data_IF_790997509624
#
_entry.id   IF_790997509624
#
_cell.length_a   1.000
_cell.length_b   1.000
_cell.length_c   1.000
_cell.angle_alpha   90.00
_cell.angle_beta   90.00
_cell.angle_gamma   90.00
#
_symmetry.space_group_name_H-M   'P 1'
#
loop_
_entity.id
_entity.type
_entity.pdbx_description
1 polymer ?
#
# COMPACT_ATOMS: atom_id res chain seq x y z
N UNK A 1 -20.27 0.41 -31.72
CA UNK A 1 -19.10 0.44 -31.78
C UNK A 1 -18.82 -0.93 -30.80
N UNK A 2 -18.96 -2.07 -31.22
CA UNK A 2 -18.61 -3.17 -30.54
C UNK A 2 -17.61 -4.00 -31.35
N UNK A 3 -17.03 -4.53 -30.18
CA UNK A 3 -15.99 -6.11 -30.44
C UNK A 3 -15.07 -6.00 -31.43
N UNK A 4 -13.85 -5.38 -31.02
CA UNK A 4 -12.64 -5.63 -31.59
C UNK A 4 -11.65 -6.27 -30.14
N UNK A 5 -11.74 -6.25 -29.11
CA UNK A 5 -11.29 -7.09 -28.04
C UNK A 5 -11.27 -8.47 -27.54
N UNK A 6 -11.40 -8.94 -28.93
CA UNK A 6 -11.97 -10.63 -28.27
C UNK A 6 -10.57 -11.77 -29.23
N UNK A 7 -9.59 -11.49 -29.56
CA UNK A 7 -8.44 -12.06 -30.23
C UNK A 7 -7.32 -12.14 -30.06
N UNK A 8 -6.38 -11.92 -28.48
CA UNK A 8 -5.55 -12.23 -28.10
C UNK A 8 -5.04 -13.23 -27.07
N UNK A 9 -6.25 -14.43 -27.23
CA UNK A 9 -6.07 -14.79 -26.11
C UNK A 9 -5.48 -16.41 -26.41
N UNK A 10 -5.19 -16.68 -27.50
CA UNK A 10 -4.71 -17.69 -28.16
C UNK A 10 -3.13 -18.92 -28.34
N UNK A 11 -2.61 -17.45 -28.28
CA UNK A 11 -1.13 -18.04 -28.94
C UNK A 11 -0.12 -18.24 -27.32
N UNK A 12 -0.32 -18.51 -26.37
CA UNK A 12 0.73 -18.14 -25.24
C UNK A 12 0.64 -19.66 -25.07
N UNK A 13 1.98 -20.04 -26.37
CA UNK A 13 2.81 -21.68 -26.35
C UNK A 13 3.33 -21.55 -24.92
N UNK A 14 3.18 -22.96 -24.68
CA UNK A 14 3.62 -23.49 -23.18
C UNK A 14 4.64 -22.80 -23.02
N UNK A 15 4.62 -21.56 -21.67
CA UNK A 15 6.09 -21.12 -22.10
C UNK A 15 7.45 -21.77 -21.88
N UNK A 16 8.33 -22.24 -22.67
CA UNK A 16 9.55 -23.16 -22.16
C UNK A 16 10.39 -22.69 -21.24
N UNK A 17 10.10 -23.20 -19.86
CA UNK A 17 11.40 -22.73 -19.27
C UNK A 17 12.85 -23.03 -19.25
N UNK A 18 13.70 -22.19 -19.18
CA UNK A 18 14.89 -21.81 -19.76
C UNK A 18 15.67 -23.08 -18.45
N UNK A 19 15.84 -24.05 -18.88
CA UNK A 19 16.84 -25.29 -18.15
C UNK A 19 18.10 -25.13 -18.55
N UNK A 20 18.91 -24.35 -19.02
CA UNK A 20 20.41 -24.63 -19.24
C UNK A 20 21.19 -23.79 -18.26
N UNK A 21 21.57 -24.36 -16.79
CA UNK A 21 22.38 -23.22 -16.38
C UNK A 21 23.35 -22.22 -16.36
N UNK A 22 23.67 -21.09 -16.34
CA UNK A 22 24.76 -20.86 -16.42
C UNK A 22 25.48 -20.09 -15.33
N UNK A 23 27.44 -20.82 -15.19
CA UNK A 23 27.95 -20.23 -14.32
C UNK A 23 28.77 -18.97 -14.87
N UNK A 24 28.14 -18.10 -13.94
CA UNK A 24 29.03 -16.64 -14.50
C UNK A 24 29.75 -16.31 -13.20
N UNK A 25 31.01 -15.85 -13.70
CA UNK A 25 31.74 -15.52 -12.51
C UNK A 25 31.23 -13.84 -12.01
N UNK A 26 31.66 -14.27 -10.29
CA UNK A 26 31.20 -13.31 -9.08
C UNK A 26 29.43 -13.33 -9.42
N UNK A 27 28.65 -14.85 -9.87
CA UNK A 27 27.45 -15.22 -9.09
C UNK A 27 27.22 -14.73 -7.46
N UNK A 28 28.23 -14.83 -6.79
CA UNK A 28 28.22 -14.64 -5.36
C UNK A 28 29.04 -12.97 -5.41
N UNK A 29 28.54 -12.50 -4.82
CA UNK A 29 29.31 -10.91 -3.81
C UNK A 29 28.59 -10.77 -2.55
N UNK A 30 29.95 -10.75 -1.60
CA UNK A 30 29.62 -10.32 -0.41
C UNK A 30 29.52 -9.08 0.43
N UNK A 31 29.10 -8.23 1.18
CA UNK A 31 29.24 -7.08 1.26
C UNK A 31 29.14 -6.55 3.12
N UNK A 32 29.79 -5.75 3.56
CA UNK A 32 29.55 -5.64 5.36
C UNK A 32 28.96 -4.66 5.07
N UNK A 33 27.98 -4.61 5.35
CA UNK A 33 26.55 -3.63 5.71
C UNK A 33 27.07 -2.13 6.68
N UNK A 34 27.79 -2.68 7.64
CA UNK A 34 28.01 -1.27 8.45
C UNK A 34 29.25 -0.36 7.38
N UNK A 35 29.75 -0.80 6.26
CA UNK A 35 30.80 -0.19 5.29
C UNK A 35 30.14 -0.11 4.37
N UNK A 36 29.10 -0.69 3.71
CA UNK A 36 28.40 -0.19 2.47
C UNK A 36 26.84 -0.53 2.78
N UNK A 37 26.19 0.91 3.67
CA UNK A 37 24.75 0.52 4.39
C UNK A 37 23.94 1.05 3.29
N UNK A 38 24.16 1.08 1.84
CA UNK A 38 23.88 1.41 0.70
C UNK A 38 23.75 0.28 -0.37
N UNK A 39 22.77 -0.30 -0.59
CA UNK A 39 22.44 -1.44 -1.18
C UNK A 39 22.06 -1.36 -2.77
N UNK A 40 22.27 -1.18 -3.88
CA UNK A 40 21.87 -1.08 -5.35
C UNK A 40 21.97 -2.84 -5.90
N UNK A 41 20.48 -3.51 -6.68
CA UNK A 41 20.79 -4.36 -6.87
C UNK A 41 19.80 -3.82 -8.31
N UNK A 42 20.16 -3.91 -9.33
CA UNK A 42 20.08 -4.02 -10.98
C UNK A 42 20.10 -5.07 -11.83
N UNK A 43 19.15 -4.41 -12.99
CA UNK A 43 19.44 -5.41 -13.87
C UNK A 43 18.44 -4.76 -15.49
N UNK A 44 19.48 -5.38 -16.24
CA UNK A 44 18.92 -4.59 -17.66
C UNK A 44 18.59 -5.33 -18.69
N UNK A 45 17.80 -5.39 -19.40
CA UNK A 45 17.98 -6.20 -20.97
C UNK A 45 16.48 -7.18 -20.78
N UNK A 46 16.63 -8.06 -21.69
CA UNK A 46 14.89 -9.14 -21.72
C UNK A 46 15.06 -10.19 -21.22
N UNK A 47 14.63 -10.63 -19.91
CA UNK A 47 14.76 -11.51 -18.95
C UNK A 47 13.77 -11.37 -17.92
N UNK A 48 13.18 -12.48 -17.24
CA UNK A 48 12.65 -12.79 -16.34
C UNK A 48 13.30 -13.27 -14.93
N UNK A 49 12.71 -12.81 -13.50
CA UNK A 49 13.27 -13.76 -12.58
C UNK A 49 12.36 -13.60 -11.37
N UNK A 50 12.88 -13.80 -10.29
CA UNK A 50 12.55 -14.28 -9.13
C UNK A 50 13.62 -13.18 -8.15
N UNK A 51 13.61 -12.12 -7.31
CA UNK A 51 14.06 -11.68 -5.99
C UNK A 51 14.18 -12.41 -4.33
N UNK A 52 14.32 -12.87 -4.00
CA UNK A 52 14.51 -13.19 -2.41
C UNK A 52 15.34 -12.34 -1.58
N UNK A 53 14.80 -11.48 -0.59
CA UNK A 53 15.40 -10.80 0.25
C UNK A 53 15.21 -11.30 1.70
N UNK A 54 16.54 -11.85 2.17
CA UNK A 54 16.38 -12.18 3.73
C UNK A 54 17.44 -11.86 4.33
N UNK A 55 16.79 -12.12 5.69
CA UNK A 55 17.41 -11.54 7.37
C UNK A 55 17.88 -12.56 8.31
N UNK A 56 18.65 -13.04 8.32
CA UNK A 56 19.71 -14.31 8.94
C UNK A 56 19.70 -15.43 8.18
N UNK A 57 20.88 -16.07 8.70
CA UNK A 57 21.07 -17.38 7.94
C UNK A 57 22.43 -17.57 8.17
N UNK A 58 22.62 -18.95 8.48
CA UNK A 58 23.85 -19.40 8.95
C UNK A 58 24.90 -19.14 8.34
N UNK A 59 25.53 -19.01 7.00
CA UNK A 59 26.76 -18.29 6.43
C UNK A 59 26.97 -16.98 6.39
N UNK A 60 25.64 -16.11 6.52
CA UNK A 60 25.87 -14.51 6.64
C UNK A 60 26.12 -14.55 8.41
N UNK A 61 25.48 -14.89 8.91
CA UNK A 61 25.62 -15.29 10.69
C UNK A 61 27.04 -15.18 11.37
N UNK A 62 27.60 -16.38 10.18
CA UNK A 62 29.09 -16.53 11.46
C UNK A 62 30.69 -15.19 10.83
N UNK A 63 29.93 -15.35 9.29
CA UNK A 63 30.92 -13.83 8.65
C UNK A 63 30.37 -12.79 9.44
N UNK A 64 29.39 -12.31 9.58
CA UNK A 64 28.91 -10.92 9.69
C UNK A 64 28.39 -10.18 8.61
N UNK A 65 28.56 -10.46 7.24
CA UNK A 65 28.77 -9.76 5.48
C UNK A 65 27.06 -10.84 5.25
N UNK A 66 26.55 -9.56 4.54
CA UNK A 66 25.71 -9.48 3.24
C UNK A 66 26.15 -10.55 2.41
N UNK A 67 24.96 -11.61 1.73
CA UNK A 67 25.28 -11.80 0.57
C UNK A 67 24.65 -11.23 -0.32
N UNK A 68 24.81 -11.87 -1.74
CA UNK A 68 24.12 -11.66 -3.37
C UNK A 68 24.57 -12.73 -3.76
N UNK A 69 23.56 -13.74 -3.93
CA UNK A 69 23.98 -14.82 -5.01
C UNK A 69 22.69 -15.01 -5.45
N UNK A 70 23.12 -15.01 -7.24
CA UNK A 70 22.48 -15.12 -7.76
C UNK A 70 22.56 -16.89 -8.81
N UNK A 71 21.47 -16.94 -9.61
CA UNK A 71 20.88 -18.15 -10.31
C UNK A 71 20.87 -17.84 -11.38
N UNK A 72 21.32 -18.19 -13.07
CA UNK A 72 20.98 -17.73 -14.00
C UNK A 72 20.90 -19.21 -15.12
N UNK A 73 19.65 -19.29 -15.71
CA UNK A 73 19.04 -20.61 -16.39
C UNK A 73 18.73 -19.87 -18.11
N UNK A 74 19.15 -19.95 -19.33
CA UNK A 74 19.04 -19.76 -20.59
C UNK A 74 18.16 -21.07 -21.44
N UNK A 75 17.57 -20.76 -22.20
CA UNK A 75 16.96 -21.43 -23.27
C UNK A 75 18.07 -22.22 -24.63
N UNK A 76 19.16 -20.87 -24.89
CA UNK A 76 19.89 -21.29 -25.82
C UNK A 76 21.55 -21.35 -25.34
N UNK A 77 22.50 -22.28 -25.72
CA UNK A 77 23.86 -22.06 -24.95
C UNK A 77 24.31 -20.61 -25.73
N UNK A 78 24.51 -19.95 -26.66
CA UNK A 78 25.19 -19.31 -27.15
C UNK A 78 24.60 -17.89 -26.51
N UNK A 79 22.99 -17.94 -25.16
CA UNK A 79 22.72 -17.07 -24.92
C UNK A 79 23.75 -16.63 -23.53
N UNK A 80 24.59 -17.79 -22.94
CA UNK A 80 25.56 -17.94 -22.03
C UNK A 80 26.94 -16.71 -21.85
N UNK A 81 27.22 -16.41 -22.86
CA UNK A 81 28.14 -15.31 -22.77
C UNK A 81 27.74 -13.80 -22.84
N UNK A 82 26.58 -13.73 -22.87
CA UNK A 82 26.00 -12.54 -23.20
C UNK A 82 25.23 -12.11 -21.77
N UNK A 83 25.01 -12.97 -20.56
CA UNK A 83 24.79 -12.52 -19.27
C UNK A 83 25.85 -12.37 -18.60
N UNK A 84 26.05 -11.10 -17.92
CA UNK A 84 27.00 -10.36 -17.32
C UNK A 84 26.59 -9.79 -15.94
N UNK A 85 27.07 -10.44 -14.86
CA UNK A 85 27.15 -10.43 -13.73
C UNK A 85 28.37 -9.09 -13.47
N UNK A 86 27.88 -7.73 -12.49
CA UNK A 86 29.17 -7.16 -12.70
C UNK A 86 28.87 -6.54 -10.70
N UNK A 87 29.35 -6.27 -10.39
CA UNK A 87 29.69 -5.89 -8.51
C UNK A 87 30.68 -5.11 -8.44
N UNK A 88 30.38 -3.64 -7.93
CA UNK A 88 31.13 -2.51 -7.94
C UNK A 88 30.98 -1.95 -6.54
N UNK A 89 31.91 -1.31 -5.63
CA UNK A 89 32.38 -1.02 -4.19
C UNK A 89 32.79 0.70 -4.30
N UNK A 90 31.52 1.91 -4.10
CA UNK A 90 31.73 3.12 -4.16
C UNK A 90 31.71 3.57 -2.57
N UNK A 91 32.53 4.14 -1.82
CA UNK A 91 32.60 4.47 -0.55
C UNK A 91 31.41 4.13 0.54
N UNK A 92 30.50 3.78 0.39
CA UNK A 92 29.43 3.49 0.96
C UNK A 92 27.87 2.48 0.55
N UNK A 93 28.50 2.25 -0.79
CA UNK A 93 27.62 1.75 -1.98
C UNK A 93 27.84 0.65 -2.84
N UNK A 94 27.55 -0.62 -2.01
CA UNK A 94 27.53 -1.94 -3.07
C UNK A 94 26.54 -1.82 -4.01
N UNK A 95 26.65 -1.78 -5.70
CA UNK A 95 26.16 -1.89 -6.42
C UNK A 95 26.58 -3.59 -7.33
N UNK A 96 25.05 -4.24 -7.02
CA UNK A 96 24.88 -5.15 -8.01
C UNK A 96 24.21 -5.18 -9.44
N UNK A 97 24.92 -5.82 -10.10
CA UNK A 97 24.13 -5.14 -11.77
C UNK A 97 24.07 -6.48 -12.72
N UNK A 98 22.86 -6.80 -12.89
CA UNK A 98 23.03 -7.94 -14.05
C UNK A 98 22.52 -7.59 -15.29
N UNK A 99 23.02 -7.73 -16.12
CA UNK A 99 23.11 -7.74 -17.42
C UNK A 99 22.74 -8.88 -18.79
N UNK A 100 21.33 -8.74 -19.42
CA UNK A 100 21.33 -9.31 -20.69
C UNK A 100 21.42 -8.80 -21.81
N UNK A 101 21.21 -9.64 -22.90
CA UNK A 101 20.30 -9.25 -24.31
C UNK A 101 19.46 -8.52 -24.36
N UNK A 102 19.41 -6.93 -25.22
CA UNK A 102 18.21 -6.34 -25.30
C UNK A 102 17.25 -7.29 -26.29
N UNK A 103 18.04 -7.84 -26.69
CA UNK A 103 17.45 -8.70 -28.76
C UNK A 103 16.70 -9.75 -28.65
N UNK A 104 16.40 -9.98 -27.22
CA UNK A 104 15.99 -11.79 -27.32
C UNK A 104 14.45 -11.63 -27.15
N UNK A 105 14.04 -13.09 -27.19
CA UNK A 105 12.49 -13.51 -26.78
C UNK A 105 12.62 -13.20 -25.43
N UNK A 106 11.41 -12.95 -24.56
CA UNK A 106 10.77 -12.83 -23.50
C UNK A 106 11.07 -13.96 -23.12
N UNK A 107 11.59 -14.27 -21.89
CA UNK A 107 12.08 -15.35 -21.18
C UNK A 107 12.98 -16.33 -21.86
N UNK A 108 13.32 -15.70 -22.26
CA UNK A 108 15.09 -16.72 -22.83
C UNK A 108 15.82 -17.05 -22.11
N UNK A 109 16.05 -15.86 -20.78
CA UNK A 109 16.87 -15.98 -19.95
C UNK A 109 15.84 -15.88 -18.61
N UNK A 110 16.16 -16.56 -17.58
CA UNK A 110 15.49 -16.40 -16.23
C UNK A 110 16.79 -16.82 -15.05
N UNK A 111 16.53 -15.40 -14.18
CA UNK A 111 17.56 -15.83 -12.71
C UNK A 111 16.46 -15.57 -11.42
N UNK A 112 17.51 -16.29 -10.34
CA UNK A 112 17.06 -15.85 -8.83
C UNK A 112 18.09 -15.28 -8.30
N UNK A 113 17.95 -14.15 -8.11
CA UNK A 113 18.60 -13.46 -6.74
C UNK A 113 18.50 -13.89 -5.65
N UNK A 114 19.28 -14.06 -4.66
CA UNK A 114 18.91 -13.84 -3.22
C UNK A 114 20.12 -13.05 -2.65
N UNK A 115 19.45 -11.89 -1.78
CA UNK A 115 19.94 -11.06 -1.20
C UNK A 115 19.40 -11.21 0.30
N UNK A 116 20.88 -11.72 1.11
CA UNK A 116 20.98 -11.74 2.54
C UNK A 116 21.65 -10.93 3.53
N UNK A 117 21.06 -10.47 4.20
CA UNK A 117 21.54 -9.56 5.57
C UNK A 117 21.65 -10.40 6.61
N UNK A 118 22.91 -10.35 7.39
CA UNK A 118 23.03 -11.13 8.94
C UNK A 118 22.26 -10.50 9.71
N UNK A 119 21.90 -11.63 10.50
CA UNK A 119 20.78 -11.43 12.04
C UNK A 119 21.83 -10.56 12.71
N UNK A 120 22.92 -9.99 12.90
CA UNK A 120 23.73 -9.12 13.76
C UNK A 120 23.37 -7.56 12.74
N UNK A 121 22.61 -7.40 11.95
CA UNK A 121 22.67 -5.94 11.38
C UNK A 121 20.87 -5.99 11.54
N UNK A 122 21.19 -4.85 12.98
CA UNK A 122 19.45 -4.53 13.13
C UNK A 122 19.21 -3.50 12.00
N UNK A 123 19.94 -2.41 11.22
CA UNK A 123 19.77 -1.42 10.65
C UNK A 123 20.70 -1.40 9.64
N UNK A 124 19.79 -0.61 8.11
CA UNK A 124 20.93 -0.68 6.48
C UNK A 124 20.52 0.94 6.64
N UNK A 125 21.14 1.72 5.71
CA UNK A 125 20.65 3.18 5.55
C UNK A 125 19.80 2.65 4.10
N UNK A 126 19.64 2.18 2.84
CA UNK A 126 19.24 2.05 1.63
C UNK A 126 19.56 0.59 1.06
N UNK A 127 18.41 0.20 0.60
CA UNK A 127 18.37 -0.99 -0.19
C UNK A 127 17.17 -0.32 -1.83
N UNK A 128 18.04 -0.66 -3.12
CA UNK A 128 16.82 -0.25 -3.97
C UNK A 128 17.10 -1.57 -4.76
N UNK A 129 15.68 -1.92 -5.19
CA UNK A 129 15.76 -2.72 -6.72
C UNK A 129 14.87 -1.90 -7.76
N UNK A 130 15.89 -2.38 -9.10
CA UNK A 130 15.37 -1.81 -9.91
C UNK A 130 15.57 -3.32 -10.95
N UNK A 131 14.49 -3.69 -11.34
CA UNK A 131 14.99 -5.59 -12.04
C UNK A 131 13.25 -5.10 -12.91
N UNK A 132 13.48 -5.45 -14.36
CA UNK A 132 12.46 -5.76 -15.01
C UNK A 132 12.19 -7.62 -15.18
N UNK A 133 10.63 -7.33 -15.06
CA UNK A 133 10.17 -8.64 -15.07
C UNK A 133 10.28 -9.39 -14.20
N UNK A 134 10.38 -8.76 -12.59
CA UNK A 134 10.97 -9.86 -11.89
C UNK A 134 10.54 -9.77 -10.21
N UNK A 135 9.89 -10.77 -9.82
CA UNK A 135 9.06 -11.08 -8.80
C UNK A 135 10.06 -11.10 -7.59
N UNK A 136 9.63 -9.73 -6.10
CA UNK A 136 10.01 -9.55 -5.32
C UNK A 136 9.50 -10.26 -4.20
N UNK A 137 10.10 -11.52 -2.87
CA UNK A 137 9.80 -12.09 -1.77
C UNK A 137 10.43 -11.60 -0.73
N UNK A 138 10.04 -11.02 0.53
CA UNK A 138 11.29 -11.35 1.68
C UNK A 138 10.64 -11.53 2.75
N UNK A 139 11.01 -12.20 3.86
CA UNK A 139 11.30 -12.98 4.61
C UNK A 139 12.00 -12.69 5.94
N UNK A 140 11.82 -12.57 7.32
CA UNK A 140 12.22 -12.37 8.36
C UNK A 140 12.63 -11.10 8.58
N UNK A 141 12.27 -9.93 7.84
CA UNK A 141 12.89 -8.56 7.90
C UNK A 141 12.48 -7.46 9.32
N UNK A 142 11.90 -8.29 9.97
CA UNK A 142 11.07 -7.43 11.48
C UNK A 142 12.14 -6.77 11.96
N UNK A 143 13.25 -7.67 12.34
CA UNK A 143 14.43 -7.34 12.93
C UNK A 143 15.77 -6.67 12.33
N UNK A 144 15.38 -6.06 11.42
CA UNK A 144 16.13 -5.18 10.13
C UNK A 144 15.36 -3.87 9.43
N UNK A 145 16.08 -3.02 10.13
CA UNK A 145 15.57 -1.63 9.59
C UNK A 145 16.22 -0.80 8.38
N UNK A 146 15.32 -0.52 7.60
CA UNK A 146 16.05 0.17 6.63
C UNK A 146 15.42 1.69 6.70
N UNK A 147 17.04 2.70 6.75
CA UNK A 147 16.28 3.86 6.55
C UNK A 147 15.67 4.21 5.23
N UNK A 148 15.76 3.88 4.14
CA UNK A 148 14.65 3.68 2.72
C UNK A 148 15.40 2.34 2.29
N UNK A 149 13.77 1.86 1.98
CA UNK A 149 13.92 0.55 0.41
C UNK A 149 12.71 1.25 -0.37
N UNK A 150 13.46 1.00 -1.79
CA UNK A 150 13.44 1.52 -3.27
C UNK A 150 12.67 0.05 -3.87
N UNK A 151 11.63 0.14 -4.53
CA UNK A 151 11.49 -0.93 -5.95
C UNK A 151 11.21 -0.31 -7.07
N UNK A 152 11.26 -0.66 -8.15
CA UNK A 152 11.21 -0.11 -9.20
C UNK A 152 10.91 -1.87 -10.48
N UNK A 153 10.05 -2.47 -10.24
CA UNK A 153 9.77 -3.47 -10.81
C UNK A 153 8.74 -3.22 -12.09
N UNK A 154 8.69 -3.87 -12.84
CA UNK A 154 7.72 -4.16 -14.15
C UNK A 154 6.29 -4.70 -13.89
N UNK A 155 6.54 -6.31 -13.68
CA UNK A 155 5.87 -7.11 -14.04
C UNK A 155 5.62 -8.11 -13.17
N UNK A 156 6.65 -8.19 -12.01
CA UNK A 156 6.15 -8.78 -10.97
C UNK A 156 5.74 -9.08 -9.94
N UNK A 157 4.98 -9.77 -8.86
CA UNK A 157 4.44 -9.52 -8.22
C UNK A 157 5.89 -9.27 -6.95
N UNK A 158 5.70 -8.32 -5.82
CA UNK A 158 5.94 -7.65 -4.42
C UNK A 158 5.40 -8.85 -3.74
N UNK A 159 6.20 -9.72 -2.90
CA UNK A 159 5.10 -10.26 -1.55
C UNK A 159 6.24 -10.02 -0.29
N UNK A 160 6.47 -8.81 0.45
CA UNK A 160 7.13 -8.67 1.57
C UNK A 160 6.89 -8.77 3.03
N UNK A 161 7.26 -9.43 4.00
CA UNK A 161 6.65 -9.50 5.36
C UNK A 161 7.61 -9.20 6.44
N UNK A 162 6.98 -8.39 7.21
CA UNK A 162 7.68 -7.41 8.21
C UNK A 162 8.16 -6.78 8.06
N UNK A 163 8.28 -5.83 6.63
CA UNK A 163 9.48 -4.73 6.47
C UNK A 163 9.43 -3.30 6.79
N UNK A 164 10.59 -3.25 7.36
CA UNK A 164 11.07 -2.19 8.54
C UNK A 164 11.46 -1.19 8.24
N UNK A 165 11.02 0.01 7.63
CA UNK A 165 11.60 0.89 6.80
C UNK A 165 10.68 2.67 7.13
N UNK A 166 11.74 3.32 7.65
CA UNK A 166 11.52 4.65 7.72
C UNK A 166 10.80 5.30 6.31
N UNK A 167 11.11 5.00 5.56
CA UNK A 167 10.61 5.64 3.92
C UNK A 167 10.59 4.27 3.63
N UNK A 168 9.60 3.44 2.95
CA UNK A 168 9.29 2.40 1.96
C UNK A 168 8.40 2.97 0.52
N UNK A 169 8.82 2.96 -0.58
CA UNK A 169 8.71 3.32 -1.92
C UNK A 169 8.68 2.40 -2.47
N UNK A 170 7.15 1.44 -2.59
CA UNK A 170 7.20 -0.26 -3.39
C UNK A 170 6.53 0.28 -4.44
N UNK A 171 7.22 -0.23 -5.84
CA UNK A 171 6.45 -0.21 -7.23
C UNK A 171 6.62 -1.52 -7.84
N UNK A 172 5.25 -1.53 -8.79
CA UNK A 172 5.24 -2.32 -9.85
C UNK A 172 4.36 -2.28 -10.93
N UNK A 173 5.13 -2.29 -12.48
CA UNK A 173 3.42 -1.93 -13.08
C UNK A 173 2.51 -2.93 -13.04
N UNK A 174 2.53 -4.22 -12.86
CA UNK A 174 1.51 -5.25 -13.39
C UNK A 174 1.50 -6.08 -12.26
N UNK A 175 2.50 -6.36 -11.42
CA UNK A 175 2.41 -7.55 -10.01
C UNK A 175 1.70 -6.63 -9.12
N UNK A 176 1.06 -7.71 -8.46
CA UNK A 176 0.09 -7.67 -7.02
C UNK A 176 1.59 -7.14 -6.17
N UNK A 177 0.79 -5.74 -4.87
CA UNK A 177 1.88 -5.83 -3.86
C UNK A 177 1.17 -6.12 -2.85
N UNK A 178 1.65 -7.27 -2.31
CA UNK A 178 1.39 -7.62 -0.62
C UNK A 178 2.47 -7.90 0.49
N UNK A 179 1.94 -7.14 1.61
CA UNK A 179 2.82 -7.24 3.02
C UNK A 179 2.41 -6.63 3.89
N UNK A 180 3.27 -6.92 5.06
CA UNK A 180 2.98 -6.08 6.51
C UNK A 180 4.32 -4.76 6.53
N UNK A 181 4.56 -3.69 7.07
CA UNK A 181 5.04 -2.78 6.94
C UNK A 181 5.05 -1.87 8.00
N UNK A 182 6.35 -1.69 8.82
CA UNK A 182 6.31 -0.75 9.95
C UNK A 182 7.71 0.21 9.02
N UNK A 183 7.00 1.67 9.24
CA UNK A 183 7.20 2.83 8.92
C UNK A 183 6.52 4.48 9.07
N UNK A 184 7.73 5.08 8.65
CA UNK A 184 7.10 7.11 9.20
C UNK A 184 6.18 7.41 7.65
N UNK A 185 7.51 6.91 6.65
CA UNK A 185 6.31 6.91 4.91
C UNK A 185 6.66 5.99 4.15
N UNK A 186 5.21 5.52 3.95
CA UNK A 186 5.12 4.49 2.66
C UNK A 186 3.97 4.87 1.68
N UNK A 187 4.93 4.43 0.66
CA UNK A 187 4.43 4.81 -0.91
C UNK A 187 3.81 3.38 -1.32
N UNK A 188 3.15 3.17 -1.92
CA UNK A 188 2.98 1.97 -2.71
C UNK A 188 1.90 1.89 -3.85
N UNK A 189 2.79 1.73 -5.16
CA UNK A 189 2.34 2.04 -6.38
C UNK A 189 2.16 0.90 -7.40
N UNK A 190 0.92 0.46 -7.58
CA UNK A 190 0.95 -0.39 -9.01
C UNK A 190 -0.13 -0.29 -10.04
N UNK A 191 0.25 -0.19 -11.18
CA UNK A 191 -0.95 0.55 -12.65
C UNK A 191 -2.00 -0.57 -12.43
N UNK A 192 -1.66 -2.19 -12.78
CA UNK A 192 -2.95 -2.97 -13.05
C UNK A 192 -2.89 -4.47 -11.64
N UNK A 193 -1.89 -4.59 -10.76
CA UNK A 193 -1.83 -5.23 -9.12
C UNK A 193 -3.08 -4.95 -7.90
N UNK A 194 -3.51 -5.88 -7.62
CA UNK A 194 -3.89 -5.35 -5.91
C UNK A 194 -3.07 -5.08 -5.17
N UNK A 195 -3.57 -4.54 -4.37
CA UNK A 195 -2.15 -3.58 -3.65
C UNK A 195 -3.19 -4.41 -1.51
N UNK A 196 -2.34 -5.00 -1.33
CA UNK A 196 -3.05 -5.73 0.03
C UNK A 196 -2.05 -5.25 0.95
N UNK A 197 -2.21 -4.51 2.14
CA UNK A 197 -1.15 -3.87 3.04
C UNK A 197 -1.48 -3.67 4.84
N UNK A 198 -0.83 -4.15 5.49
CA UNK A 198 -1.08 -3.99 6.58
C UNK A 198 0.05 -3.08 7.19
N UNK A 199 -0.04 -2.03 7.87
CA UNK A 199 1.06 -1.19 8.16
C UNK A 199 0.90 -0.47 9.52
N UNK A 200 2.01 -0.07 10.44
CA UNK A 200 1.81 -0.34 11.79
C UNK A 200 2.71 1.62 11.03
N UNK A 201 2.43 2.33 11.42
CA UNK A 201 2.71 4.00 11.03
C UNK A 201 3.32 4.49 12.13
N UNK A 202 4.70 5.05 12.27
CA UNK A 202 5.77 5.24 13.53
C UNK A 202 5.98 6.96 13.10
N UNK A 203 6.34 7.67 14.31
CA UNK A 203 6.47 8.59 13.98
C UNK A 203 7.75 9.08 12.88
N UNK A 204 7.52 10.07 11.74
CA UNK A 204 8.57 10.06 10.90
C UNK A 204 10.05 10.68 11.26
N UNK A 205 10.91 10.15 10.95
CA UNK A 205 12.46 10.62 11.66
C UNK A 205 12.65 12.39 11.11
N UNK A 206 12.38 12.70 9.70
CA UNK A 206 12.32 13.63 9.44
C UNK A 206 11.71 15.06 10.19
N UNK A 207 11.00 15.05 11.08
CA UNK A 207 9.79 15.96 11.71
C UNK A 207 8.49 15.97 11.33
N UNK A 208 8.37 15.59 9.95
CA UNK A 208 6.78 15.89 9.54
C UNK A 208 6.20 14.91 10.01
N UNK A 209 4.64 14.78 9.37
CA UNK A 209 3.51 14.20 9.51
C UNK A 209 3.87 12.83 9.07
N UNK A 210 3.34 11.34 9.50
CA UNK A 210 3.70 10.34 8.83
C UNK A 210 2.72 10.32 7.35
N UNK A 211 3.25 9.30 6.39
CA UNK A 211 2.28 9.59 5.26
C UNK A 211 2.12 8.11 4.63
N UNK A 212 0.83 7.57 4.40
CA UNK A 212 0.52 6.73 4.20
C UNK A 212 0.32 7.13 2.30
N UNK A 213 0.60 6.58 1.33
CA UNK A 213 -0.17 7.19 -0.07
C UNK A 213 -0.27 5.06 -0.65
N UNK A 214 -1.19 4.91 -1.33
CA UNK A 214 -1.80 4.14 -2.03
C UNK A 214 -1.96 4.43 -3.27
N UNK A 215 -2.14 3.74 -4.29
CA UNK A 215 -2.25 3.93 -5.77
C UNK A 215 -2.15 2.60 -6.64
N UNK A 216 -3.41 2.86 -7.41
CA UNK A 216 -3.45 1.87 -8.80
C UNK A 216 -4.63 2.06 -10.19
N UNK A 217 -4.45 1.98 -10.65
CA UNK A 217 -5.30 2.32 -12.04
C UNK A 217 -6.61 1.03 -11.73
N UNK A 218 -6.33 -0.37 -11.82
CA UNK A 218 -7.30 -1.15 -12.04
C UNK A 218 -7.18 -2.42 -11.01
N UNK A 219 -6.33 -2.12 -10.54
CA UNK A 219 -6.13 -2.99 -9.04
C UNK A 219 -7.38 -2.82 -8.13
N UNK A 220 -8.00 -4.08 -7.20
CA UNK A 220 -8.32 -3.42 -6.14
C UNK A 220 -7.35 -2.75 -5.08
N UNK A 221 -7.59 -1.99 -3.92
CA UNK A 221 -7.23 -1.67 -2.58
C UNK A 221 -7.49 -1.85 -1.45
N UNK A 222 -6.65 -2.95 -0.33
CA UNK A 222 -6.59 -3.57 0.55
C UNK A 222 -6.09 -3.21 1.69
N UNK A 223 -6.29 -1.75 2.21
CA UNK A 223 -5.32 -1.39 2.91
C UNK A 223 -5.42 -1.17 4.82
N UNK A 224 -5.07 -1.59 5.83
CA UNK A 224 -4.98 -1.56 7.00
C UNK A 224 -3.68 -0.99 7.71
N UNK A 225 -4.13 0.08 7.90
CA UNK A 225 -3.19 1.22 8.58
C UNK A 225 -3.62 1.38 10.47
N UNK A 226 -2.64 1.15 11.03
CA UNK A 226 -2.24 1.22 12.67
C UNK A 226 -1.45 2.05 13.37
N UNK A 227 -1.78 3.91 13.38
CA UNK A 227 -1.35 4.67 13.69
C UNK A 227 -1.09 4.85 15.15
N UNK A 228 -0.88 3.69 15.95
CA UNK A 228 -0.74 4.10 17.49
C UNK A 228 0.15 4.65 18.06
N UNK A 229 1.56 4.65 17.41
CA UNK A 229 2.57 5.45 17.82
C UNK A 229 3.00 6.51 17.16
N UNK A 230 2.23 7.19 16.67
CA UNK A 230 2.01 8.24 15.96
C UNK A 230 2.23 9.70 16.78
N UNK A 231 2.86 9.86 17.44
CA UNK A 231 2.26 11.62 17.85
C UNK A 231 1.89 12.83 17.36
N UNK A 232 2.63 12.77 15.82
CA UNK A 232 1.89 13.72 14.35
C UNK A 232 1.19 13.36 13.65
N UNK A 233 -0.18 12.16 14.22
CA UNK A 233 -1.20 12.56 13.19
C UNK A 233 -0.62 11.54 11.72
N UNK A 234 -1.43 11.13 11.33
CA UNK A 234 -1.38 10.00 9.96
C UNK A 234 -2.17 10.98 8.79
N UNK A 235 -1.34 10.98 7.71
CA UNK A 235 -2.05 11.29 6.22
C UNK A 235 -1.90 10.52 5.56
N UNK A 236 -3.21 9.93 5.14
CA UNK A 236 -3.13 8.87 3.88
C UNK A 236 -4.29 9.33 2.70
N UNK A 237 -3.34 8.87 1.54
CA UNK A 237 -4.23 9.06 0.48
C UNK A 237 -4.06 7.67 -0.20
N UNK A 238 -5.84 7.06 -0.41
CA UNK A 238 -5.95 5.67 -0.86
C UNK A 238 -6.76 5.62 -2.53
N UNK A 239 -5.86 5.50 -3.46
CA UNK A 239 -6.50 6.18 -5.04
C UNK A 239 -6.40 4.99 -6.10
N UNK A 240 -7.63 4.80 -6.01
CA UNK A 240 -7.73 3.15 -7.57
C UNK A 240 -8.89 4.09 -8.74
N UNK A 241 -8.73 4.22 -9.88
CA UNK A 241 -9.20 4.65 -10.91
C UNK A 241 -10.37 3.67 -10.66
N UNK A 242 -10.13 2.24 -11.23
CA UNK A 242 -11.46 1.17 -11.53
C UNK A 242 -12.11 0.05 -10.43
N UNK A 243 -10.48 -0.31 -9.56
CA UNK A 243 -11.07 -1.03 -8.35
C UNK A 243 -11.28 -0.48 -7.24
N UNK A 244 -12.17 -1.32 -6.42
CA UNK A 244 -12.86 -0.92 -5.32
C UNK A 244 -11.55 -0.67 -3.86
N UNK A 245 -11.87 0.00 -3.44
CA UNK A 245 -10.77 0.79 -2.30
C UNK A 245 -11.37 0.23 -0.62
N UNK A 246 -11.06 -0.75 0.07
CA UNK A 246 -10.75 -0.87 1.43
C UNK A 246 -9.83 0.01 2.36
N UNK A 247 -9.84 0.78 3.04
CA UNK A 247 -9.22 1.40 4.24
C UNK A 247 -9.84 1.11 5.38
N UNK A 248 -8.93 0.60 6.21
CA UNK A 248 -9.00 0.23 7.81
C UNK A 248 -8.30 1.37 8.48
N UNK A 249 -8.28 1.94 9.63
CA UNK A 249 -7.39 3.18 10.29
C UNK A 249 -7.79 2.59 11.93
N UNK A 250 -6.71 2.34 12.29
CA UNK A 250 -6.73 2.68 13.79
C UNK A 250 -5.60 3.57 14.26
N UNK A 251 -6.71 4.60 14.80
CA UNK A 251 -5.82 6.12 15.18
C UNK A 251 -5.85 6.07 17.01
N UNK A 252 -4.50 6.57 17.52
CA UNK A 252 -4.62 7.12 18.63
C UNK A 252 -4.32 8.49 18.96
N UNK A 253 -4.28 8.80 20.04
CA UNK A 253 -3.59 10.23 20.17
C UNK A 253 -2.40 10.76 19.80
N UNK A 254 -2.55 12.44 18.65
CA UNK A 254 -1.77 12.34 18.47
C UNK A 254 -1.62 14.10 18.66
N UNK A 255 -0.16 15.10 18.18
CA UNK A 255 -0.28 16.56 18.28
C UNK A 255 -1.29 16.91 17.44
N UNK A 256 -0.81 16.84 16.03
CA UNK A 256 -1.56 17.03 14.69
C UNK A 256 -2.64 16.45 14.23
N UNK A 257 -3.64 17.14 13.12
CA UNK A 257 -4.56 16.14 12.79
C UNK A 257 -3.66 14.88 12.19
N UNK A 258 -5.00 14.29 11.77
CA UNK A 258 -5.00 13.36 10.92
C UNK A 258 -6.15 13.72 9.65
N UNK A 259 -5.39 13.13 8.25
CA UNK A 259 -6.48 13.00 7.45
C UNK A 259 -6.50 11.80 6.38
N UNK A 260 -7.74 11.00 6.51
CA UNK A 260 -7.76 9.56 4.96
C UNK A 260 -8.48 10.07 4.12
N UNK A 261 -7.79 10.18 2.76
CA UNK A 261 -8.41 10.40 1.73
C UNK A 261 -8.54 9.16 1.02
N UNK A 262 -9.88 8.53 0.59
CA UNK A 262 -9.94 7.31 -0.53
C UNK A 262 -11.25 7.84 -1.75
N UNK A 263 -9.88 7.56 -3.14
CA UNK A 263 -10.69 7.84 -4.39
C UNK A 263 -11.14 6.89 -4.99
N UNK A 264 -11.82 6.85 -6.22
CA UNK A 264 -12.24 6.10 -7.24
C UNK A 264 -12.97 6.61 -8.20
N UNK A 265 -13.05 6.33 -9.69
CA UNK A 265 -14.34 6.51 -10.71
C UNK A 265 -15.07 5.74 -10.57
N UNK A 266 -14.62 4.18 -10.51
CA UNK A 266 -15.37 2.97 -10.55
C UNK A 266 -16.17 1.62 -10.04
N UNK A 267 -15.05 1.99 -8.71
CA UNK A 267 -14.81 1.17 -7.71
C UNK A 267 -15.75 1.67 -6.29
N UNK A 268 -15.67 0.63 -5.62
CA UNK A 268 -16.60 0.74 -4.46
C UNK A 268 -15.60 1.53 -3.45
N UNK A 269 -16.20 2.82 -3.14
CA UNK A 269 -15.07 2.49 -1.57
C UNK A 269 -15.71 2.37 -0.26
N UNK A 270 -14.73 1.53 0.70
CA UNK A 270 -15.19 0.93 2.02
C UNK A 270 -14.48 1.57 3.19
N UNK A 271 -14.80 2.43 3.89
CA UNK A 271 -13.76 3.07 5.03
C UNK A 271 -14.31 2.32 6.50
N UNK A 272 -13.23 1.82 7.17
CA UNK A 272 -13.10 1.70 8.74
C UNK A 272 -12.41 2.84 9.57
N UNK A 273 -13.11 3.48 10.03
CA UNK A 273 -11.65 4.37 10.86
C UNK A 273 -12.30 4.36 12.46
N UNK A 274 -11.60 3.82 13.62
CA UNK A 274 -11.44 4.09 14.64
C UNK A 274 -10.47 5.16 15.10
N UNK A 275 -11.29 6.31 15.25
CA UNK A 275 -10.60 7.58 16.24
C UNK A 275 -10.77 7.67 17.67
N UNK A 276 -11.59 7.04 18.20
CA UNK A 276 -11.65 7.02 19.82
C UNK A 276 -11.22 7.24 20.45
N UNK A 277 -9.76 7.31 20.72
CA UNK A 277 -8.49 7.35 21.83
C UNK A 277 -7.74 8.87 21.18
N UNK A 278 -8.31 9.27 19.98
CA UNK A 278 -7.23 10.20 19.24
C UNK A 278 -7.53 11.54 20.23
N UNK A 279 -8.90 12.44 20.10
CA UNK A 279 -8.78 13.38 20.27
C UNK A 279 -8.24 14.45 19.78
N UNK A 280 -7.56 14.27 18.63
CA UNK A 280 -7.03 15.44 17.52
C UNK A 280 -7.89 15.63 16.52
N UNK A 281 -8.08 16.62 16.07
CA UNK A 281 -8.61 16.47 14.56
C UNK A 281 -8.68 15.58 13.47
N UNK A 282 -9.65 15.49 12.46
CA UNK A 282 -9.95 13.98 11.77
C UNK A 282 -10.26 15.11 10.38
N UNK A 283 -9.29 14.88 9.47
CA UNK A 283 -10.17 15.00 7.99
C UNK A 283 -10.77 13.45 7.37
N UNK A 284 -11.83 13.04 6.74
CA UNK A 284 -12.42 11.97 6.34
C UNK A 284 -12.65 12.80 4.72
N UNK A 285 -12.35 12.20 3.75
CA UNK A 285 -12.56 12.46 1.68
C UNK A 285 -12.67 10.94 1.33
N UNK A 286 -14.02 11.27 1.01
CA UNK A 286 -14.38 10.19 0.17
C UNK A 286 -15.09 10.44 -1.19
N UNK A 287 -14.45 9.98 -2.05
CA UNK A 287 -15.27 10.20 -3.58
C UNK A 287 -15.14 9.25 -4.53
N UNK A 288 -16.21 9.02 -5.12
CA UNK A 288 -16.36 8.45 -6.33
C UNK A 288 -17.03 8.52 -7.42
N UNK A 289 -16.94 8.18 -8.56
CA UNK A 289 -17.91 9.08 -9.37
C UNK A 289 -19.23 7.85 -10.02
N UNK A 290 -18.76 6.62 -9.72
CA UNK A 290 -20.18 5.46 -10.41
C UNK A 290 -20.23 4.34 -8.74
N UNK A 291 -19.03 4.31 -8.06
CA UNK A 291 -19.03 3.48 -6.57
C UNK A 291 -20.31 3.42 -5.90
N UNK A 292 -20.79 2.87 -5.04
CA UNK A 292 -21.09 2.85 -3.84
C UNK A 292 -20.23 3.25 -2.64
N UNK A 293 -20.21 4.22 -1.92
CA UNK A 293 -19.53 4.29 -0.31
C UNK A 293 -20.54 4.06 1.14
N UNK A 294 -19.49 3.31 1.63
CA UNK A 294 -19.82 3.07 2.61
C UNK A 294 -18.71 3.22 4.06
N UNK A 295 -18.75 4.46 4.96
CA UNK A 295 -18.12 4.54 5.75
C UNK A 295 -18.78 4.49 7.12
N UNK A 296 -18.11 3.48 8.07
CA UNK A 296 -17.84 2.96 9.47
C UNK A 296 -17.05 4.06 9.98
N UNK A 297 -17.40 5.03 11.18
CA UNK A 297 -16.52 5.66 11.73
C UNK A 297 -17.07 6.29 12.91
N UNK A 298 -16.15 5.93 13.64
CA UNK A 298 -15.77 5.83 15.57
C UNK A 298 -15.56 7.55 15.59
N UNK A 299 -15.66 8.33 16.30
CA UNK A 299 -15.96 9.96 16.47
C UNK A 299 -16.07 10.21 17.77
N UNK A 300 -15.48 10.34 18.47
CA UNK A 300 -15.88 10.50 20.09
C UNK A 300 -16.41 12.20 19.75
N UNK A 301 -17.24 12.67 21.54
CA UNK A 301 -17.59 13.86 21.42
C UNK A 301 -16.79 15.39 21.12
N UNK A 302 -15.74 14.73 21.61
CA UNK A 302 -14.78 16.24 21.95
C UNK A 302 -13.81 16.17 20.64
N UNK A 303 -13.68 15.81 19.70
CA UNK A 303 -13.07 15.61 18.40
C UNK A 303 -13.43 16.09 17.05
N UNK A 304 -12.80 17.65 17.01
CA UNK A 304 -13.18 18.04 15.98
C UNK A 304 -12.81 16.66 14.62
N UNK A 305 -14.04 17.02 13.80
CA UNK A 305 -13.82 16.32 12.49
C UNK A 305 -14.60 16.74 11.46
N UNK A 306 -13.84 16.89 9.85
CA UNK A 306 -14.35 17.05 8.83
C UNK A 306 -14.66 15.54 7.87
N UNK A 307 -15.90 15.60 7.82
CA UNK A 307 -16.38 14.28 7.10
C UNK A 307 -16.57 14.95 5.62
N UNK A 308 -16.06 14.46 4.52
CA UNK A 308 -16.92 14.94 3.40
C UNK A 308 -16.97 13.75 2.38
N UNK A 309 -17.80 13.21 2.17
CA UNK A 309 -18.50 11.61 1.10
C UNK A 309 -19.22 11.89 0.23
N UNK A 310 -18.45 11.80 -1.04
CA UNK A 310 -19.72 12.16 -2.70
C UNK A 310 -19.46 11.09 -3.41
N UNK A 311 -20.80 10.57 -3.64
CA UNK A 311 -20.58 9.91 -5.13
C UNK A 311 -21.30 10.81 -6.08
N UNK A 312 -21.54 10.57 -7.36
CA UNK A 312 -22.27 11.06 -8.47
C UNK A 312 -23.11 9.90 -9.03
N UNK A 313 -23.32 8.77 -8.80
CA UNK A 313 -23.65 7.58 -9.23
C UNK A 313 -24.45 6.61 -8.33
N UNK A 314 -23.32 6.44 -7.24
CA UNK A 314 -23.28 5.15 -6.24
C UNK A 314 -24.34 5.92 -5.02
N UNK A 315 -24.30 4.71 -4.13
CA UNK A 315 -25.06 5.25 -2.80
C UNK A 315 -24.27 5.79 -1.87
N UNK A 316 -24.56 6.22 -1.13
CA UNK A 316 -23.63 7.11 -0.40
C UNK A 316 -23.98 6.55 0.99
N UNK A 317 -23.47 5.65 2.21
CA UNK A 317 -23.84 5.35 3.24
C UNK A 317 -22.52 6.05 4.29
N UNK A 318 -22.86 6.74 5.13
CA UNK A 318 -22.17 6.85 6.92
C UNK A 318 -22.82 6.99 7.97
N UNK A 319 -21.96 5.80 8.83
CA UNK A 319 -22.72 5.45 10.07
C UNK A 319 -21.34 5.82 11.09
N UNK A 320 -22.20 6.79 11.98
CA UNK A 320 -20.79 7.11 12.90
C UNK A 320 -21.57 6.99 14.24
N UNK A 321 -20.87 7.00 15.20
CA UNK A 321 -21.19 6.58 16.58
C UNK A 321 -21.98 7.72 17.28
N UNK A 322 -23.16 7.07 18.48
CA UNK A 322 -24.14 8.02 19.12
C UNK A 322 -23.09 8.85 19.78
N UNK A 323 -21.46 8.88 20.45
CA UNK A 323 -20.69 9.95 20.95
C UNK A 323 -20.74 11.17 19.73
N UNK A 324 -20.75 11.13 18.25
CA UNK A 324 -20.71 12.68 17.78
C UNK A 324 -21.65 13.32 17.82
N UNK A 325 -21.00 14.71 17.77
CA UNK A 325 -22.02 16.05 17.96
C UNK A 325 -21.57 17.07 16.93
N UNK A 326 -22.47 17.33 16.72
CA UNK A 326 -22.08 18.08 15.22
C UNK A 326 -22.56 18.47 14.69
N UNK A 327 -22.63 19.44 13.38
CA UNK A 327 -23.63 19.23 12.31
C UNK A 327 -23.19 18.29 10.87
N UNK A 328 -24.43 18.15 10.00
CA UNK A 328 -24.73 17.49 9.09
C UNK A 328 -25.60 17.66 8.11
N UNK A 329 -24.83 17.32 7.00
CA UNK A 329 -25.50 17.95 5.87
C UNK A 329 -25.58 16.49 4.18
N UNK A 330 -26.66 15.97 4.58
CA UNK A 330 -26.93 14.93 3.75
C UNK A 330 -27.98 15.10 2.65
N UNK A 331 -27.87 15.03 1.35
CA UNK A 331 -28.46 15.72 -0.01
C UNK A 331 -28.14 14.88 -1.44
N UNK A 332 -29.29 14.95 -2.05
CA UNK A 332 -29.15 14.12 -3.74
C UNK A 332 -30.10 14.89 -4.23
N UNK A 333 -29.54 14.92 -5.31
CA UNK A 333 -30.55 15.42 -6.77
C UNK A 333 -31.78 14.93 -7.07
N UNK A 334 -31.74 13.30 -7.37
CA UNK A 334 -32.44 12.42 -7.78
C UNK A 334 -33.04 11.34 -6.87
N UNK A 335 -32.89 10.98 -5.75
CA UNK A 335 -33.01 9.92 -5.04
C UNK A 335 -33.72 10.26 -3.32
N UNK A 336 -33.44 9.82 -2.57
CA UNK A 336 -33.86 9.88 -1.16
C UNK A 336 -32.80 10.15 -0.50
N UNK A 337 -32.41 11.14 0.72
CA UNK A 337 -31.91 11.95 1.80
C UNK A 337 -32.34 10.89 3.39
N UNK A 338 -31.75 10.18 3.88
CA UNK A 338 -31.80 9.73 5.45
C UNK A 338 -31.19 9.77 5.99
N UNK A 339 -31.59 10.07 7.39
CA UNK A 339 -30.95 10.16 8.67
C UNK A 339 -31.74 9.75 9.66
N UNK A 340 -30.99 8.70 10.41
CA UNK A 340 -31.48 7.51 11.28
C UNK A 340 -30.58 7.79 12.72
N UNK A 341 -31.03 7.91 13.67
CA UNK A 341 -30.86 8.06 15.20
C UNK A 341 -31.66 8.97 16.31
N UNK A 342 -30.89 9.16 17.49
CA UNK A 342 -31.39 9.42 18.60
C UNK A 342 -30.51 11.27 18.43
N UNK A 343 -31.03 12.18 19.33
CA UNK A 343 -31.15 13.56 19.76
C UNK A 343 -30.36 14.45 18.43
N UNK A 344 -31.70 14.21 17.77
CA UNK A 344 -31.15 14.87 16.28
C UNK A 344 -32.43 15.47 16.11
N UNK A 345 -31.59 17.24 15.86
CA UNK A 345 -32.52 18.51 15.77
C UNK A 345 -32.41 18.79 13.93
N UNK A 346 -33.76 18.85 13.36
CA UNK A 346 -33.35 19.44 12.23
C UNK A 346 -33.98 20.33 11.59
N UNK A 347 -32.97 21.00 10.89
CA UNK A 347 -33.30 22.73 10.24
C UNK A 347 -34.13 22.52 8.44
N UNK A 348 -33.60 21.51 8.17
CA UNK A 348 -34.17 21.21 6.89
C UNK A 348 -34.45 19.48 6.67
N UNK A 349 -35.10 19.35 6.27
CA UNK A 349 -36.07 17.71 6.18
C UNK A 349 -37.18 17.81 4.60
N UNK A 350 -36.75 17.60 3.95
CA UNK A 350 -37.36 17.07 2.25
C UNK A 350 -37.31 15.80 1.89
N UNK A 351 -37.65 15.22 1.04
CA UNK A 351 -37.40 13.70 0.63
C UNK A 351 -35.87 13.60 0.10
N UNK A 352 -35.20 14.94 -0.38
CA UNK A 352 -33.59 14.82 -0.91
C UNK A 352 -32.72 15.44 -0.02
N UNK A 353 -33.22 16.24 0.88
CA UNK A 353 -32.04 16.96 1.32
C UNK A 353 -32.41 17.01 2.87
N UNK A 354 -31.99 16.41 3.63
CA UNK A 354 -31.60 16.77 5.23
C UNK A 354 -30.50 17.50 6.17
N UNK A 355 -30.51 18.42 6.82
CA UNK A 355 -29.48 19.37 7.77
C UNK A 355 -30.09 19.38 8.90
N UNK A 356 -29.30 19.58 9.91
CA UNK A 356 -28.86 19.74 11.39
C UNK A 356 -28.14 19.52 11.59
N UNK A 357 -28.05 19.09 13.10
CA UNK A 357 -26.84 18.82 14.00
C UNK A 357 -27.60 17.87 14.98
N UNK A 358 -26.81 16.52 15.62
CA UNK A 358 -26.65 15.76 16.37
C UNK A 358 -26.09 16.28 17.82
N UNK A 359 -26.89 16.21 19.09
CA UNK A 359 -25.99 16.67 20.23
C UNK A 359 -26.22 18.20 19.88
N UNK A 360 -25.16 18.56 20.48
CA UNK A 360 -25.10 20.48 20.39
C UNK A 360 -24.17 20.69 19.15
N UNK A 361 -24.41 22.13 18.64
CA UNK A 361 -23.85 22.81 17.71
C UNK A 361 -22.74 22.82 17.90
N UNK A 362 -21.48 22.10 17.02
CA UNK A 362 -20.14 21.73 17.36
C UNK A 362 -19.08 22.06 16.19
N UNK A 363 -17.62 21.92 16.64
CA UNK A 363 -16.69 22.09 15.30
C UNK A 363 -17.03 21.29 14.56
N UNK A 364 -17.49 19.32 14.80
CA UNK A 364 -17.62 18.79 14.02
C UNK A 364 -18.37 18.57 13.07
N UNK A 365 -18.33 18.29 11.60
CA UNK A 365 -19.31 18.98 10.60
C UNK A 365 -19.12 17.07 9.52
N UNK A 366 -20.31 16.83 9.22
CA UNK A 366 -20.36 15.74 8.15
C UNK A 366 -21.20 16.09 6.44
N UNK A 367 -20.59 15.72 5.85
CA UNK A 367 -21.28 16.24 4.46
C UNK A 367 -21.31 15.19 3.48
N UNK A 368 -23.01 14.54 3.10
CA UNK A 368 -22.76 13.01 2.29
C UNK A 368 -23.60 13.76 0.97
N UNK A 369 -23.34 13.83 0.28
CA UNK A 369 -23.60 13.62 -1.08
C UNK A 369 -23.69 12.40 -2.38
N UNK A 370 -24.81 12.26 -3.13
CA UNK A 370 -25.29 11.61 -4.62
C UNK A 370 -26.01 11.92 -5.23
N UNK A 371 -25.97 12.80 -6.51
CA UNK A 371 -26.41 13.18 -7.98
C UNK A 371 -27.66 12.04 -8.08
N UNK A 372 -27.09 10.81 -8.03
CA UNK A 372 -28.65 9.76 -9.17
C UNK A 372 -28.86 8.73 -7.24
N UNK A 373 -28.27 8.60 -6.71
CA UNK A 373 -28.35 7.48 -5.78
C UNK A 373 -28.74 8.15 -4.08
N UNK A 374 -29.63 7.03 -3.87
CA UNK A 374 -29.62 7.16 -2.47
C UNK A 374 -28.56 7.68 -1.49
N UNK A 375 -28.54 8.38 -0.58
CA UNK A 375 -27.73 9.29 0.67
C UNK A 375 -28.27 8.70 2.29
N UNK A 376 -27.24 8.16 2.66
CA UNK A 376 -28.06 7.82 4.70
C UNK A 376 -27.02 8.22 5.68
N UNK A 377 -26.94 8.52 6.29
CA UNK A 377 -26.39 8.80 7.34
C UNK A 377 -27.56 7.89 8.96
N UNK A 378 -26.56 7.10 9.59
CA UNK A 378 -27.00 6.71 10.73
C UNK A 378 -26.02 6.73 12.11
N UNK A 379 -26.32 7.25 12.74
CA UNK A 379 -26.00 7.17 14.57
C UNK A 379 -26.29 5.98 14.97
N UNK A 380 -25.38 5.16 15.45
CA UNK A 380 -25.61 3.91 15.93
C UNK A 380 -24.86 3.64 17.46
N UNK A 381 -25.27 3.57 18.43
CA UNK A 381 -24.37 2.87 19.93
C UNK A 381 -23.43 2.55 19.47
N UNK A 382 -21.89 2.42 20.19
CA UNK A 382 -20.58 2.00 19.80
C UNK A 382 -20.86 0.70 20.21
N UNK A 383 -20.55 0.12 18.72
CA UNK A 383 -20.43 -1.53 18.60
C UNK A 383 -19.20 -1.74 18.97
N UNK A 384 -18.71 -2.86 18.91
CA UNK A 384 -17.14 -2.80 18.67
C UNK A 384 -16.88 -2.69 17.14
N UNK A 385 -15.81 -1.55 17.05
CA UNK A 385 -15.14 -1.42 15.72
C UNK A 385 -15.07 -2.73 14.69
N UNK A 386 -15.48 -2.21 13.60
CA UNK A 386 -14.84 -3.49 12.70
C UNK A 386 -13.03 -3.29 12.37
N UNK A 387 -13.10 -2.00 12.49
CA UNK A 387 -11.75 -1.60 11.93
C UNK A 387 -10.57 -2.60 13.38
N UNK A 388 -11.15 -2.94 14.27
CA UNK A 388 -10.60 -3.95 15.29
C UNK A 388 -10.56 -5.17 15.31
N UNK A 389 -11.80 -5.62 14.33
CA UNK A 389 -11.66 -6.82 13.92
C UNK A 389 -10.89 -7.48 13.33
N UNK A 390 -10.15 -6.44 12.35
CA UNK A 390 -9.27 -6.75 11.63
C UNK A 390 -7.77 -6.90 12.21
N UNK A 391 -7.44 -6.28 13.45
CA UNK A 391 -6.50 -6.12 14.05
C UNK A 391 -6.33 -7.65 15.06
N UNK A 392 -7.21 -7.88 15.47
CA UNK A 392 -7.26 -9.33 16.47
C UNK A 392 -7.76 -10.29 16.09
N UNK A 393 -7.85 -10.71 14.51
CA UNK A 393 -7.48 -11.86 13.73
C UNK A 393 -6.27 -12.71 13.30
N UNK A 394 -5.44 -12.72 13.89
CA UNK A 394 -4.30 -13.44 13.88
C UNK A 394 -2.77 -12.75 15.35
N UNK A 395 -2.91 -12.59 16.03
CA UNK A 395 -2.05 -12.75 17.01
C UNK A 395 -2.24 -14.10 18.53
#
# INVERSE_FOLDING_TARGET
MANIFSSITSAFSTLQRPTIPVRIPNDDTSFNPKEYPKVIVSAEGRMSGKVLLVHGGTETDESGLGLISTRVWVVNEKDKEQVVISASFDKETHTYHLQTPKEHPFNAIYYETMVQYPSITRSTHSLSFILPNTSLSGSGLSNLAFGSIKTALSNGSIALEDLNGEIAQIRTSNGSLSGSFVGGHIDLDTTNGAITAKIQVRDAQDGEQSRVNTRTTNGRLDIHARATETSRGLWMNNSSTNGRVTVGALLNKADRSSAIHSTTNNGRVEVDVDASLTGQPLEIKQTTSNGAIRSNLMIPVDQPFHGRIQSSNGSVEANLTEAFQGSFNVSTSHSNATVEGTNLTLTKSTKSAKQGYRGADGPSQITLSSSNSSVALRFYPAGESLAASYTNKEA
#
